data_IF_109640476499
#
_entry.id   IF_109640476499
#
_cell.length_a   1.000
_cell.length_b   1.000
_cell.length_c   1.000
_cell.angle_alpha   90.00
_cell.angle_beta   90.00
_cell.angle_gamma   90.00
#
_symmetry.space_group_name_H-M   'P 1'
#
loop_
_entity.id
_entity.type
_entity.pdbx_description
1 polymer ?
#
# COMPACT_ATOMS: atom_id res chain seq x y z
N UNK A 1 9.92 -11.82 12.15
CA UNK A 1 9.85 -10.13 11.31
C UNK A 1 11.35 -10.98 10.20
N UNK A 2 10.68 -11.61 9.03
CA UNK A 2 11.41 -12.38 8.03
C UNK A 2 11.06 -12.10 6.42
N UNK A 3 10.09 -11.72 6.31
CA UNK A 3 9.21 -11.23 4.65
C UNK A 3 8.84 -9.70 4.64
N UNK A 4 9.07 -8.68 4.04
CA UNK A 4 9.04 -7.76 3.79
C UNK A 4 7.94 -7.87 2.30
N UNK A 5 7.56 -7.21 2.56
CA UNK A 5 6.49 -7.05 1.30
C UNK A 5 6.46 -5.57 1.00
N UNK A 6 6.99 -5.69 -0.73
CA UNK A 6 7.31 -4.71 -1.49
C UNK A 6 6.25 -4.76 -2.93
N UNK A 7 5.65 -3.40 -2.68
CA UNK A 7 4.93 -3.78 -4.08
C UNK A 7 5.07 -2.12 -5.35
N UNK A 8 4.89 -2.45 -6.90
CA UNK A 8 5.25 -1.27 -7.41
C UNK A 8 3.95 -0.76 -7.27
N UNK A 9 3.33 0.43 -7.95
CA UNK A 9 2.91 1.54 -8.08
C UNK A 9 1.56 0.70 -8.58
N UNK A 10 1.67 -0.40 -9.67
CA UNK A 10 0.85 -1.00 -10.55
C UNK A 10 0.44 -1.99 -9.91
N UNK A 11 1.16 -2.47 -8.98
CA UNK A 11 0.65 -3.85 -8.28
C UNK A 11 0.09 -3.70 -6.90
N UNK A 12 -0.30 -1.97 -6.22
CA UNK A 12 -0.85 -1.75 -4.78
C UNK A 12 -2.48 -2.43 -5.13
N UNK A 13 -2.18 -3.49 -3.91
CA UNK A 13 -3.23 -4.37 -3.49
C UNK A 13 -4.43 -3.96 -2.94
N UNK A 14 -5.21 -3.67 -3.74
CA UNK A 14 -7.09 -3.48 -3.14
C UNK A 14 -7.51 -4.27 -2.04
N UNK A 15 -7.55 -3.97 -1.09
CA UNK A 15 -7.74 -4.35 0.14
C UNK A 15 -9.75 -4.80 0.04
N UNK A 16 -10.61 -5.79 0.38
CA UNK A 16 -11.91 -6.11 0.10
C UNK A 16 -12.55 -5.13 -1.21
N UNK A 17 -11.92 -5.08 -2.18
CA UNK A 17 -12.69 -4.49 -3.33
C UNK A 17 -12.96 -2.93 -3.24
N UNK A 18 -12.20 -2.45 -2.15
CA UNK A 18 -12.06 -0.91 -1.83
C UNK A 18 -12.86 -0.73 -0.70
N UNK A 19 -13.12 -1.49 0.07
CA UNK A 19 -13.66 -1.52 1.74
C UNK A 19 -12.98 -1.48 2.84
N UNK A 20 -11.43 -1.94 2.43
CA UNK A 20 -10.80 -1.86 3.56
C UNK A 20 -9.62 -0.70 2.99
N UNK A 21 -8.48 -0.41 3.47
CA UNK A 21 -7.52 0.21 3.72
C UNK A 21 -6.41 -1.07 3.61
N UNK A 22 -4.82 -0.43 2.71
CA UNK A 22 -3.71 -0.98 3.00
C UNK A 22 -2.80 0.17 3.49
N UNK A 23 -2.21 0.23 4.69
CA UNK A 23 -1.07 1.07 5.39
C UNK A 23 -0.06 0.83 4.30
N UNK A 24 0.94 1.87 3.80
CA UNK A 24 2.33 1.17 3.19
C UNK A 24 3.10 2.46 3.75
N UNK A 25 4.23 1.76 3.71
CA UNK A 25 5.66 3.04 3.55
C UNK A 25 6.11 3.19 2.51
N UNK A 26 6.38 4.37 2.05
CA UNK A 26 6.46 4.57 0.58
C UNK A 26 7.55 5.91 0.56
N UNK A 27 8.42 5.83 -0.39
CA UNK A 27 9.35 7.03 -0.69
C UNK A 27 8.65 8.98 -0.12
N UNK A 28 7.27 8.92 -0.45
CA UNK A 28 6.55 9.81 0.19
C UNK A 28 5.74 9.56 1.30
N UNK A 29 6.54 8.92 2.19
CA UNK A 29 6.25 8.81 3.71
C UNK A 29 5.03 8.07 3.91
N UNK A 30 3.84 7.92 4.60
CA UNK A 30 3.38 6.77 4.89
C UNK A 30 1.82 7.01 4.44
N UNK A 31 1.74 5.95 3.21
CA UNK A 31 0.01 6.52 2.73
C UNK A 31 -0.90 5.15 2.75
N UNK A 32 -2.21 5.26 2.42
CA UNK A 32 -3.37 4.40 2.11
C UNK A 32 -2.76 4.38 0.87
N UNK A 33 -3.62 2.90 0.24
CA UNK A 33 -3.15 2.37 -0.75
C UNK A 33 -4.05 3.32 -1.90
N UNK A 34 -4.86 4.37 -1.44
CA UNK A 34 -5.81 4.98 -2.53
C UNK A 34 -4.48 6.18 -3.04
N UNK A 35 -4.20 7.00 -1.84
CA UNK A 35 -3.14 8.06 -2.12
C UNK A 35 -1.90 7.44 -2.91
N UNK A 36 -1.15 5.97 -2.43
CA UNK A 36 -0.09 6.00 -3.27
C UNK A 36 -0.50 5.45 -4.89
N UNK A 37 -1.72 5.19 -4.88
CA UNK A 37 -1.91 4.83 -6.48
C UNK A 37 -2.65 6.13 -7.24
N UNK A 38 -2.88 7.01 -6.33
CA UNK A 38 -3.28 8.51 -6.76
C UNK A 38 -2.08 8.94 -7.07
N UNK A 39 -0.69 8.94 -6.45
CA UNK A 39 0.78 10.08 -6.49
C UNK A 39 1.37 9.08 -7.45
N UNK A 40 1.13 7.78 -8.07
CA UNK A 40 1.83 6.57 -8.29
C UNK A 40 3.03 5.98 -8.17
N UNK A 41 3.19 5.96 -6.53
CA UNK A 41 4.08 5.74 -5.80
C UNK A 41 3.89 4.10 -4.92
N UNK A 42 4.80 3.34 -5.26
CA UNK A 42 4.97 2.07 -4.32
C UNK A 42 5.47 2.09 -3.52
N UNK A 43 5.34 0.80 -3.09
CA UNK A 43 6.19 1.10 -1.26
C UNK A 43 5.82 -0.23 -0.20
N UNK A 44 6.33 -0.75 0.62
CA UNK A 44 6.17 -1.43 1.87
C UNK A 44 4.88 -1.74 2.46
N UNK A 45 4.09 -2.96 1.96
CA UNK A 45 2.96 -3.06 2.78
C UNK A 45 2.73 -3.39 3.75
N UNK A 46 2.68 -2.36 4.95
CA UNK A 46 2.54 -2.47 6.62
C UNK A 46 1.64 -3.31 6.71
N UNK A 47 0.56 -2.77 6.67
CA UNK A 47 -0.60 -3.98 7.20
C UNK A 47 -1.96 -3.72 6.44
N UNK A 48 -2.44 -4.31 6.61
CA UNK A 48 -4.34 -4.27 5.75
C UNK A 48 -4.96 -4.45 6.73
N UNK A 49 -5.78 -3.51 6.96
CA UNK A 49 -7.04 -2.97 7.77
C UNK A 49 -8.61 -3.30 6.58
N UNK A 50 -9.78 -4.29 7.75
CA UNK A 50 -10.90 -3.87 7.31
C UNK A 50 -11.93 -4.57 8.00
#
# INVERSE_FOLDING_TARGET
PGRRHYVGKDEIPRVRNGLGIAIMSTSAGILSDREARTQGVGGEVLARVW
#
